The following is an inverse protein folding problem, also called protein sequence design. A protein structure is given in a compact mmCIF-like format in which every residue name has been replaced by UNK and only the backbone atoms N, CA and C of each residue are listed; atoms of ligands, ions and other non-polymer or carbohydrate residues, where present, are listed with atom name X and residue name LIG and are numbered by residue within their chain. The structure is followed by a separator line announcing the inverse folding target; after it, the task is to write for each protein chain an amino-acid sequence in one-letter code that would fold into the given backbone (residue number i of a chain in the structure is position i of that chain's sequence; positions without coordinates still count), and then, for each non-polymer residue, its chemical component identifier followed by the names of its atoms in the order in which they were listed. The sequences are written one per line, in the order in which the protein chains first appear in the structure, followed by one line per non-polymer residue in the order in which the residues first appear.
data_IF_499048188616
#
_entry.id   IF_499048188616
#
_cell.length_a   1.000
_cell.length_b   1.000
_cell.length_c   1.000
_cell.angle_alpha   90.00
_cell.angle_beta   90.00
_cell.angle_gamma   90.00
#
_symmetry.space_group_name_H-M   'P 1'
#
loop_
_entity.id
_entity.type
_entity.pdbx_description
1 polymer ?
#
# COMPACT_ATOMS: atom_id res chain seq x y z
N UNK A 1 -22.94 14.24 -12.65
CA UNK A 1 -21.58 14.25 -13.16
C UNK A 1 -21.39 12.65 -13.00
N UNK A 2 -20.92 11.67 -14.30
CA UNK A 2 -20.56 10.58 -14.08
C UNK A 2 -18.68 10.77 -13.94
N UNK A 3 -18.94 10.56 -12.57
CA UNK A 3 -17.41 10.25 -12.12
C UNK A 3 -16.72 8.96 -12.49
N UNK A 4 -15.35 9.14 -13.06
CA UNK A 4 -14.78 7.99 -13.76
C UNK A 4 -14.59 6.51 -11.95
N UNK A 5 -14.63 5.49 -12.05
CA UNK A 5 -14.28 5.01 -10.81
C UNK A 5 -12.96 5.16 -10.40
N UNK A 6 -11.88 5.26 -11.27
CA UNK A 6 -10.75 5.45 -11.08
C UNK A 6 -10.62 7.28 -10.18
N UNK A 7 -11.16 8.04 -10.67
CA UNK A 7 -11.35 9.49 -9.65
C UNK A 7 -12.09 9.27 -8.33
N UNK A 8 -13.26 8.45 -7.65
CA UNK A 8 -13.75 8.03 -6.88
C UNK A 8 -12.77 7.29 -5.85
N UNK A 9 -12.08 6.61 -6.21
CA UNK A 9 -10.95 6.12 -5.20
C UNK A 9 -10.07 7.39 -5.06
N UNK A 10 -9.27 7.65 -5.84
CA UNK A 10 -8.58 8.81 -5.63
C UNK A 10 -8.81 9.65 -4.44
N UNK A 11 -10.44 10.34 -4.46
CA UNK A 11 -10.55 11.37 -4.05
C UNK A 11 -10.83 10.47 -2.46
N UNK A 12 -11.26 9.08 -2.00
CA UNK A 12 -11.09 8.74 -1.31
C UNK A 12 -10.00 8.62 -0.46
N UNK A 13 -9.28 8.46 -0.76
CA UNK A 13 -7.74 8.12 -0.36
C UNK A 13 -6.89 9.41 -0.20
N UNK A 14 -6.72 10.38 -0.92
CA UNK A 14 -6.39 11.47 -1.06
C UNK A 14 -5.51 11.88 0.59
N UNK A 15 -6.64 11.42 1.89
CA UNK A 15 -6.76 12.23 2.83
C UNK A 15 -5.78 11.42 4.12
N UNK A 16 -5.23 10.33 3.21
CA UNK A 16 -4.53 9.28 4.04
C UNK A 16 -3.70 9.51 4.06
N UNK A 17 -2.88 10.60 3.25
CA UNK A 17 -1.07 11.15 3.30
C UNK A 17 -0.36 10.73 2.15
N UNK A 18 -1.34 9.31 1.86
CA UNK A 18 -0.51 8.90 0.31
C UNK A 18 -0.07 9.81 -0.98
N UNK A 19 0.92 9.42 -1.93
CA UNK A 19 0.59 9.61 -2.89
C UNK A 19 -0.04 8.87 -3.97
N UNK A 20 -1.29 9.37 -4.90
CA UNK A 20 -1.52 8.81 -5.54
C UNK A 20 -1.39 8.55 -7.12
N UNK A 21 -0.58 8.04 -8.03
CA UNK A 21 -0.72 7.93 -8.84
C UNK A 21 -1.61 7.17 -9.73
N UNK A 22 -2.50 7.44 -10.44
CA UNK A 22 -2.86 6.83 -11.36
C UNK A 22 -2.46 6.20 -12.51
N UNK A 23 -3.11 4.66 -12.84
CA UNK A 23 -2.51 4.24 -13.95
C UNK A 23 -3.10 3.53 -14.27
N UNK A 24 -3.38 4.40 -15.87
CA UNK A 24 -3.96 3.96 -16.63
C UNK A 24 -3.68 3.20 -18.28
N UNK A 25 -2.58 2.95 -18.16
CA UNK A 25 -1.35 2.38 -18.74
C UNK A 25 0.00 1.93 -18.06
N UNK A 26 0.35 0.63 -18.34
CA UNK A 26 1.27 -0.27 -17.72
C UNK A 26 2.91 0.60 -18.12
N UNK A 27 2.64 0.93 -19.40
CA UNK A 27 3.97 1.67 -19.97
C UNK A 27 4.43 2.69 -19.25
N UNK A 28 3.07 4.01 -19.05
CA UNK A 28 2.89 4.76 -17.74
C UNK A 28 3.62 4.85 -16.67
N UNK A 29 3.59 3.48 -16.02
CA UNK A 29 3.73 2.97 -14.86
C UNK A 29 5.02 3.65 -14.57
N UNK A 30 5.64 3.88 -13.08
CA UNK A 30 6.62 4.39 -12.42
C UNK A 30 6.57 2.63 -11.73
N UNK A 31 8.07 2.23 -12.09
CA UNK A 31 8.58 0.70 -11.05
C UNK A 31 7.51 1.19 -9.64
N UNK A 32 6.92 0.02 -9.51
CA UNK A 32 6.30 0.01 -7.87
C UNK A 32 7.70 -0.35 -7.11
N UNK A 33 7.64 0.04 -6.15
CA UNK A 33 8.54 -0.10 -4.80
C UNK A 33 8.08 -1.31 -4.24
N UNK A 34 9.17 -1.77 -3.20
CA UNK A 34 8.77 -2.66 -1.58
C UNK A 34 8.06 -1.87 -0.65
N UNK A 35 7.89 -0.79 -0.55
CA UNK A 35 6.88 -0.08 0.36
C UNK A 35 5.92 0.68 -0.22
N UNK A 36 5.93 0.33 -1.64
CA UNK A 36 4.33 1.60 -2.46
C UNK A 36 3.31 -0.01 -2.11
N UNK A 37 1.94 0.64 -2.23
CA UNK A 37 0.95 0.04 -2.20
C UNK A 37 -0.27 0.40 -3.30
N UNK A 38 -0.55 -0.65 -4.29
CA UNK A 38 -1.22 -0.75 -5.01
C UNK A 38 -3.09 -1.15 -5.10
N UNK A 39 -3.64 -0.04 -5.16
CA UNK A 39 -5.59 -0.35 -5.49
C UNK A 39 -5.73 -0.42 -6.68
N UNK A 40 -6.08 -1.64 -7.09
CA UNK A 40 -6.59 -2.18 -8.62
C UNK A 40 -8.17 -1.64 -8.59
N UNK A 41 -8.84 -0.86 -9.42
CA UNK A 41 -10.22 -0.50 -9.66
C UNK A 41 -10.31 -1.75 -11.23
N UNK A 42 -11.06 -2.99 -10.38
CA UNK A 42 -11.27 -3.58 -11.64
C UNK A 42 -12.87 -3.36 -12.62
N UNK A 43 -13.24 -2.07 -11.88
CA UNK A 43 -14.30 -1.56 -12.19
C UNK A 43 -14.13 -0.93 -12.92
N UNK A 44 -13.32 0.37 -13.26
CA UNK A 44 -13.01 1.51 -14.28
C UNK A 44 -12.67 0.53 -15.42
N UNK A 45 -12.00 -0.69 -15.80
CA UNK A 45 -11.36 -1.17 -17.02
C UNK A 45 -11.87 -2.83 -17.08
N UNK A 46 -11.72 -3.45 -18.34
CA UNK A 46 -11.59 -4.99 -18.29
C UNK A 46 -9.70 -5.50 -18.29
N UNK A 47 -9.41 -4.04 -18.70
CA UNK A 47 -7.79 -4.69 -18.53
C UNK A 47 -7.13 -3.96 -17.24
N UNK A 48 -7.93 -3.56 -16.03
CA UNK A 48 -7.37 -3.29 -15.07
C UNK A 48 -6.57 -4.53 -13.93
N UNK A 49 -7.05 -5.56 -13.72
CA UNK A 49 -6.44 -6.98 -13.22
C UNK A 49 -5.48 -7.07 -13.92
N UNK A 50 -5.01 -7.46 -15.40
CA UNK A 50 -4.09 -7.38 -16.21
C UNK A 50 -2.96 -6.60 -15.99
N UNK A 51 -3.41 -5.62 -15.96
CA UNK A 51 -2.01 -4.22 -15.64
C UNK A 51 -1.65 -4.45 -14.05
N UNK A 52 -2.73 -4.77 -13.07
CA UNK A 52 -2.15 -5.08 -11.71
C UNK A 52 -1.51 -6.15 -11.32
N UNK A 53 -1.77 -7.11 -11.97
CA UNK A 53 -1.30 -8.68 -12.11
C UNK A 53 0.33 -8.13 -12.06
N UNK A 54 0.48 -7.49 -14.25
CA UNK A 54 1.99 -7.37 -14.38
C UNK A 54 2.70 -6.52 -13.29
N UNK A 55 2.32 -5.69 -12.79
CA UNK A 55 2.78 -4.33 -11.55
C UNK A 55 3.65 -4.95 -10.71
N UNK A 56 2.49 -6.24 -10.09
CA UNK A 56 2.67 -6.64 -8.86
C UNK A 56 3.66 -7.78 -9.24
N UNK A 57 4.27 -8.41 -10.66
CA UNK A 57 5.23 -9.48 -10.64
C UNK A 57 6.37 -9.16 -10.43
N UNK A 58 6.54 -7.16 -10.47
CA UNK A 58 8.07 -6.46 -10.39
C UNK A 58 8.74 -6.64 -9.12
N UNK A 59 7.85 -6.41 -8.41
CA UNK A 59 8.61 -5.64 -6.74
C UNK A 59 7.49 -6.54 -5.27
N UNK A 60 6.13 -7.15 -5.88
CA UNK A 60 5.10 -7.82 -5.15
C UNK A 60 4.81 -7.03 -4.27
N UNK A 61 4.59 -5.20 -4.14
CA UNK A 61 3.74 -4.35 -3.58
C UNK A 61 2.63 -5.07 -2.85
N UNK A 62 2.38 -3.86 -1.59
CA UNK A 62 0.96 -4.34 -1.11
C UNK A 62 0.18 -4.05 -2.23
N UNK A 63 -1.19 -5.13 -2.24
CA UNK A 63 -2.30 -4.69 -3.13
C UNK A 63 -3.71 -4.97 -2.65
N UNK A 64 -4.62 -3.79 -2.93
CA UNK A 64 -6.20 -4.16 -2.59
C UNK A 64 -6.60 -4.51 -4.12
N UNK A 65 -7.34 -5.01 -3.77
CA UNK A 65 -8.91 -4.99 -5.47
C UNK A 65 -10.22 -4.50 -4.93
N UNK A 66 -10.66 -3.77 -6.07
CA UNK A 66 -11.98 -3.45 -5.42
C UNK A 66 -12.45 -4.16 -6.95
N UNK A 67 -13.84 -5.01 -6.76
CA UNK A 67 -14.24 -5.50 -7.30
C UNK A 67 -15.64 -5.26 -7.40
N UNK A 68 -16.43 -6.16 -8.19
CA UNK A 68 -18.03 -6.02 -8.10
C UNK A 68 -19.15 -6.98 -7.86
N UNK A 69 -18.02 -8.13 -7.84
CA UNK A 69 -18.99 -9.07 -7.35
C UNK A 69 -17.51 -10.21 -5.86
N UNK A 70 -18.34 -10.92 -5.75
CA UNK A 70 -17.77 -12.13 -4.31
C UNK A 70 -17.08 -12.93 -5.52
N UNK A 71 -17.49 -12.87 -6.74
CA UNK A 71 -16.84 -14.25 -7.40
C UNK A 71 -15.60 -13.58 -7.80
N UNK A 72 -15.70 -12.39 -8.07
CA UNK A 72 -14.36 -11.76 -8.30
C UNK A 72 -13.42 -11.26 -7.28
N UNK A 73 -13.96 -10.84 -6.20
CA UNK A 73 -12.94 -10.89 -4.97
C UNK A 73 -12.19 -12.08 -4.61
N UNK A 74 -13.15 -13.41 -4.71
CA UNK A 74 -12.51 -15.00 -4.23
C UNK A 74 -11.37 -14.91 -5.46
N UNK A 75 -11.32 -14.87 -6.99
CA UNK A 75 -10.50 -14.95 -7.92
C UNK A 75 -9.64 -13.89 -7.30
N UNK A 76 -9.77 -12.63 -7.60
CA UNK A 76 -8.35 -12.00 -7.20
C UNK A 76 -7.17 -12.24 -5.27
N UNK A 77 -8.60 -12.80 -4.68
CA UNK A 77 -7.21 -13.62 -3.51
C UNK A 77 -6.55 -14.40 -4.00
N UNK A 78 -7.06 -15.40 -4.74
CA UNK A 78 -6.31 -16.54 -5.34
C UNK A 78 -5.57 -16.55 -6.26
N UNK A 79 -5.81 -15.17 -6.94
CA UNK A 79 -4.40 -14.97 -7.92
C UNK A 79 -3.35 -13.62 -7.05
N UNK A 80 -3.32 -13.60 -5.55
CA UNK A 80 -2.50 -13.52 -4.30
C UNK A 80 -2.64 -11.73 -4.16
N UNK A 81 -4.04 -10.99 -4.57
CA UNK A 81 -4.04 -9.74 -3.52
C UNK A 81 -4.12 -9.95 -2.25
N UNK A 82 -3.52 -8.73 -1.51
CA UNK A 82 -3.92 -9.14 0.15
C UNK A 82 -4.89 -8.72 0.97
N UNK A 83 -5.89 -7.88 0.03
CA UNK A 83 -7.21 -7.79 0.75
C UNK A 83 -7.96 -7.14 -0.48
N UNK A 84 -9.62 -7.40 -0.82
CA UNK A 84 -10.26 -7.15 -1.45
C UNK A 84 -11.47 -5.97 -0.77
N UNK A 85 -12.20 -5.71 -1.88
CA UNK A 85 -13.24 -4.81 -1.65
C UNK A 85 -14.31 -5.22 -2.76
N UNK A 86 -15.65 -5.15 -2.22
CA UNK A 86 -16.92 -5.29 -3.33
C UNK A 86 -17.64 -4.03 -3.05
N UNK A 87 -17.77 -3.30 -4.50
CA UNK A 87 -18.99 -2.85 -4.52
C UNK A 87 -20.03 -2.48 -4.73
N UNK A 88 -21.15 -2.30 -4.32
CA UNK A 88 -20.93 -0.59 -3.54
C UNK A 88 -20.33 -0.77 -2.04
N UNK A 89 -19.60 -0.16 -1.67
CA UNK A 89 -18.63 0.27 -0.42
C UNK A 89 -18.61 0.91 0.39
N UNK A 90 -19.07 1.44 1.81
CA UNK A 90 -19.02 2.52 2.22
C UNK A 90 -16.83 3.06 2.37
N UNK A 91 -16.99 4.31 1.71
CA UNK A 91 -15.60 4.92 1.83
C UNK A 91 -15.00 5.06 2.79
N UNK A 92 -15.26 4.77 4.21
CA UNK A 92 -14.70 4.47 5.51
C UNK A 92 -14.15 3.37 5.51
N UNK A 93 -14.99 2.06 4.54
CA UNK A 93 -14.12 0.41 4.79
C UNK A 93 -12.93 0.55 3.87
N UNK A 94 -13.00 1.19 2.45
CA UNK A 94 -11.81 1.05 1.46
C UNK A 94 -10.23 1.81 2.44
N UNK A 95 -10.69 2.66 3.19
CA UNK A 95 -10.29 3.93 4.20
C UNK A 95 -9.26 2.58 5.10
N UNK A 96 -10.13 1.90 5.90
CA UNK A 96 -9.99 0.68 6.80
C UNK A 96 -9.04 -0.34 6.15
N UNK A 97 -9.76 -0.71 4.76
CA UNK A 97 -8.42 -1.59 4.25
C UNK A 97 -7.59 -1.51 4.29
N UNK A 98 -7.35 -0.09 3.54
CA UNK A 98 -6.20 0.80 3.14
C UNK A 98 -4.85 0.74 4.35
N UNK A 99 -5.60 0.92 5.23
CA UNK A 99 -4.81 1.12 6.29
C UNK A 99 -4.50 0.43 7.50
N UNK A 100 -5.43 -0.98 7.26
CA UNK A 100 -4.61 -2.36 7.75
C UNK A 100 -3.94 -2.83 7.26
N UNK A 101 -3.94 -3.15 5.39
CA UNK A 101 -2.67 -3.45 4.64
C UNK A 101 -1.20 -2.47 5.15
N UNK A 102 -1.24 -1.52 5.14
CA UNK A 102 -0.11 -0.56 5.24
C UNK A 102 0.38 -0.51 6.85
N UNK A 103 -0.76 -1.02 7.66
CA UNK A 103 -0.11 -1.52 8.99
C UNK A 103 0.79 -2.68 9.19
N UNK A 104 -0.23 -3.89 8.07
CA UNK A 104 0.41 -4.92 8.14
C UNK A 104 2.03 -5.45 7.42
N UNK A 105 2.41 -4.14 6.62
CA UNK A 105 3.35 -4.28 6.26
C UNK A 105 4.48 -4.07 6.06
N UNK A 106 4.29 -2.97 8.00
CA UNK A 106 5.05 -2.39 9.16
C UNK A 106 5.79 -1.57 9.06
N UNK A 107 4.68 -0.31 9.14
CA UNK A 107 4.99 0.86 10.07
C UNK A 107 3.41 2.03 10.20
N UNK A 108 3.44 1.09 11.14
CA UNK A 108 3.42 2.81 12.47
C UNK A 108 5.17 2.77 12.99
N UNK A 109 5.45 3.62 12.55
CA UNK A 109 6.76 3.50 13.47
C UNK A 109 7.00 3.31 14.95
N UNK A 110 7.46 2.39 15.18
CA UNK A 110 7.84 1.60 16.67
C UNK A 110 8.87 2.55 17.91
N UNK A 111 7.65 2.90 18.58
CA UNK A 111 8.51 3.88 19.72
C UNK A 111 8.64 2.50 21.16
N UNK A 112 10.16 2.74 21.41
CA UNK A 112 11.03 1.95 22.70
C UNK A 112 11.51 3.21 23.06
N UNK A 113 11.09 3.23 24.26
CA UNK A 113 11.29 4.72 25.24
C UNK A 113 11.45 5.84 24.20
N UNK A 114 13.02 6.04 24.06
CA UNK A 114 13.41 7.73 23.18
C UNK A 114 13.47 7.33 21.30
N UNK A 115 13.46 6.19 21.27
CA UNK A 115 13.47 5.82 19.59
C UNK A 115 12.61 5.08 18.91
N UNK A 116 12.21 5.38 17.66
CA UNK A 116 11.30 5.72 16.32
C UNK A 116 11.98 4.21 15.61
N UNK A 117 11.78 3.61 15.31
CA UNK A 117 12.40 2.18 14.81
C UNK A 117 11.39 2.53 13.55
N UNK A 118 11.53 2.14 12.53
CA UNK A 118 11.01 1.89 10.84
C UNK A 118 11.89 0.86 10.24
N UNK A 119 11.07 -0.52 10.91
CA UNK A 119 11.56 -1.86 10.27
C UNK A 119 11.92 -1.74 8.56
N UNK A 120 10.68 -0.82 7.91
CA UNK A 120 10.47 -1.05 6.49
C UNK A 120 11.86 -0.31 5.60
N UNK A 121 12.16 1.10 6.44
CA UNK A 121 12.90 2.09 5.84
C UNK A 121 14.54 1.68 7.03
N UNK A 122 14.57 0.30 7.43
CA UNK A 122 15.99 0.15 8.43
C UNK A 122 16.10 1.28 9.11
N UNK A 123 15.40 2.18 9.82
CA UNK A 123 15.74 3.78 10.24
C UNK A 123 15.62 3.33 11.81
N UNK A 124 16.35 4.16 12.78
CA UNK A 124 16.45 3.94 13.97
C UNK A 124 16.57 5.70 14.27
N UNK A 125 15.61 6.28 14.22
CA UNK A 125 16.06 7.74 15.12
C UNK A 125 15.94 7.73 16.66
N UNK A 126 16.48 8.27 17.28
CA UNK A 126 15.62 8.76 18.83
C UNK A 126 14.90 10.04 18.47
N UNK A 127 13.64 10.40 19.18
CA UNK A 127 13.05 11.27 19.42
C UNK A 127 13.19 12.65 19.96
N UNK A 128 14.49 12.87 19.93
CA UNK A 128 15.04 14.06 20.71
C UNK A 128 16.20 14.32 19.17
N UNK A 129 16.22 15.54 18.79
CA UNK A 129 16.84 16.49 18.13
C UNK A 129 17.79 16.34 17.07
N UNK A 130 18.73 15.46 17.77
CA UNK A 130 19.91 15.13 16.92
C UNK A 130 19.94 13.67 16.44
N UNK A 131 19.98 13.50 15.18
CA UNK A 131 20.09 11.81 14.38
C UNK A 131 21.46 10.97 15.27
N UNK A 132 20.97 10.03 15.04
CA UNK A 132 22.12 9.04 15.69
C UNK A 132 23.29 8.83 14.46
N UNK A 133 24.44 8.52 14.99
CA UNK A 133 25.53 8.18 13.99
C UNK A 133 25.39 7.20 13.03
N UNK A 134 25.61 6.91 11.89
CA UNK A 134 25.50 5.75 10.95
C UNK A 134 26.00 4.80 11.63
N UNK A 135 26.91 4.53 12.54
CA UNK A 135 27.76 2.97 13.09
C UNK A 135 26.39 2.76 13.47
N UNK A 136 25.83 3.61 14.52
CA UNK A 136 25.07 3.17 15.98
C UNK A 136 23.52 2.67 15.31
N UNK A 137 23.51 3.09 14.13
CA UNK A 137 21.87 2.57 13.24
C UNK A 137 21.58 1.11 12.57
N UNK A 138 23.70 1.22 12.50
CA UNK A 138 23.69 -0.45 11.78
C UNK A 138 23.97 -1.45 13.12
N UNK A 139 24.27 -1.07 14.12
CA UNK A 139 24.30 -2.15 15.22
C UNK A 139 23.38 -2.32 15.53
N UNK A 140 22.15 -1.54 16.03
CA UNK A 140 21.06 -1.41 16.61
C UNK A 140 20.27 -2.19 15.66
N UNK A 141 20.10 -2.18 14.44
CA UNK A 141 19.66 -2.41 13.46
C UNK A 141 19.94 -4.09 13.13
N UNK A 142 20.92 -4.13 13.26
CA UNK A 142 21.54 -6.09 13.62
C UNK A 142 21.22 -6.23 14.47
N UNK A 143 20.59 -5.65 16.04
CA UNK A 143 20.25 -6.35 17.56
C UNK A 143 18.73 -6.74 17.56
N UNK A 144 17.92 -5.71 17.10
CA UNK A 144 16.60 -5.26 16.80
C UNK A 144 16.07 -6.21 15.56
N UNK A 145 16.30 -6.79 14.54
CA UNK A 145 16.03 -7.56 13.48
C UNK A 145 16.48 -8.79 13.18
N UNK A 146 15.69 -10.08 13.25
CA UNK A 146 16.17 -10.91 13.43
C UNK A 146 17.00 -11.84 12.10
#
# INVERSE_FOLDING_TARGET
MIGNAASDIADILAHEGVEILPIEDAQAARPVGPGDMLVCDARASGTALDLCARLRRSSRPLSLAVVSSYEEAEQALDEGYDDVVVAPYDPRELRLRVRKLLRAAGRTTMRVGALVISPVARQVQRWATESLQPRLQRLLGRLLLP
#
